data_IF_833880937905
#
_entry.id   IF_833880937905
#
_cell.length_a   1.000
_cell.length_b   1.000
_cell.length_c   1.000
_cell.angle_alpha   90.00
_cell.angle_beta   90.00
_cell.angle_gamma   90.00
#
_symmetry.space_group_name_H-M   'P 1'
#
loop_
_entity.id
_entity.type
_entity.pdbx_description
1 polymer ?
#
# COMPACT_ATOMS: atom_id res chain seq x y z
N UNK A 1 -24.15 -10.68 11.53
CA UNK A 1 -23.82 -9.91 10.36
C UNK A 1 -22.29 -9.90 10.65
N UNK A 2 -20.77 -10.08 10.01
CA UNK A 2 -19.87 -9.86 10.30
C UNK A 2 -19.75 -8.01 10.02
N UNK A 3 -18.94 -7.37 11.14
CA UNK A 3 -18.42 -5.86 10.31
C UNK A 3 -17.33 -6.35 9.43
N UNK A 4 -17.29 -5.28 8.23
CA UNK A 4 -15.53 -5.33 7.86
C UNK A 4 -15.11 -4.12 8.52
N UNK A 5 -13.51 -4.82 8.60
CA UNK A 5 -12.58 -3.81 8.89
C UNK A 5 -10.90 -3.89 8.39
N UNK A 6 -10.92 -2.62 7.87
CA UNK A 6 -9.64 -2.44 6.97
C UNK A 6 -8.63 -1.79 7.48
N UNK A 7 -7.10 -2.30 7.37
CA UNK A 7 -6.08 -1.73 8.08
C UNK A 7 -5.39 -1.48 6.98
N UNK A 8 -5.03 -0.37 6.72
CA UNK A 8 -4.06 0.44 5.50
C UNK A 8 -2.88 0.97 6.26
N UNK A 9 -1.79 -0.18 5.93
CA UNK A 9 -0.14 0.36 6.21
C UNK A 9 0.90 0.15 4.67
N UNK A 10 1.57 1.23 4.79
CA UNK A 10 2.93 1.25 3.78
C UNK A 10 3.69 0.33 3.97
N UNK A 11 4.04 -0.27 4.21
CA UNK A 11 4.91 -1.54 4.69
C UNK A 11 4.99 -2.02 6.05
N UNK A 12 5.07 -3.45 5.94
CA UNK A 12 5.11 -4.43 7.60
C UNK A 12 6.48 -5.09 7.65
N UNK A 13 7.51 -3.42 8.24
CA UNK A 13 8.96 -3.86 8.09
C UNK A 13 9.04 -4.26 9.90
N UNK A 14 10.12 -4.63 10.25
CA UNK A 14 10.38 -5.11 11.69
C UNK A 14 10.32 -3.43 12.26
N UNK A 15 9.62 -3.11 12.74
CA UNK A 15 9.05 -2.05 13.24
C UNK A 15 8.69 -2.22 14.73
N UNK A 16 8.15 -0.72 15.19
CA UNK A 16 7.59 -0.68 16.97
C UNK A 16 5.80 -0.90 16.48
N UNK A 17 5.74 -0.44 15.48
CA UNK A 17 4.42 0.12 15.04
C UNK A 17 3.79 -0.89 14.38
N UNK A 18 4.41 -1.68 13.35
CA UNK A 18 4.17 -2.84 13.13
C UNK A 18 4.30 -3.99 13.60
N UNK A 19 4.93 -4.35 14.32
CA UNK A 19 4.32 -5.40 15.61
C UNK A 19 3.41 -5.38 16.18
N UNK A 20 2.93 -4.19 16.65
CA UNK A 20 1.85 -3.54 17.82
C UNK A 20 0.90 -3.78 16.47
N UNK A 21 0.78 -3.70 15.29
CA UNK A 21 -0.15 -3.73 14.53
C UNK A 21 -0.64 -5.48 14.14
N UNK A 22 0.34 -5.96 14.11
CA UNK A 22 0.58 -7.50 13.96
C UNK A 22 0.10 -8.29 15.53
N UNK A 23 0.28 -7.47 16.49
CA UNK A 23 -0.43 -7.93 17.69
C UNK A 23 -1.99 -7.68 17.78
N UNK A 24 -2.37 -6.49 17.60
CA UNK A 24 -3.48 -6.15 17.42
C UNK A 24 -4.41 -7.22 16.21
N UNK A 25 -3.94 -7.17 14.73
CA UNK A 25 -4.36 -8.06 14.08
C UNK A 25 -4.62 -9.80 15.06
N UNK A 26 -3.76 -10.17 16.03
CA UNK A 26 -3.53 -11.10 16.39
C UNK A 26 -4.68 -11.47 17.58
N UNK A 27 -4.98 -10.74 18.00
CA UNK A 27 -5.88 -10.68 19.42
C UNK A 27 -7.68 -9.90 19.02
N UNK A 28 -7.57 -9.73 17.12
CA UNK A 28 -8.99 -9.06 17.01
C UNK A 28 -10.09 -10.44 16.63
N UNK A 29 -11.37 -9.95 17.33
CA UNK A 29 -12.21 -11.09 17.33
C UNK A 29 -12.69 -11.58 15.92
N UNK A 30 -12.36 -12.85 15.25
CA UNK A 30 -12.75 -12.83 14.00
C UNK A 30 -13.78 -13.19 13.65
N UNK A 31 -14.71 -13.64 14.77
CA UNK A 31 -16.41 -14.20 14.85
C UNK A 31 -17.16 -12.77 14.46
N UNK A 32 -16.35 -11.99 14.71
CA UNK A 32 -17.50 -10.61 14.68
C UNK A 32 -17.50 -9.59 13.98
N UNK A 33 -15.56 -9.39 13.65
CA UNK A 33 -15.03 -8.70 12.61
C UNK A 33 -14.76 -9.65 11.09
N UNK A 34 -14.79 -9.08 9.74
CA UNK A 34 -13.75 -9.55 8.94
C UNK A 34 -13.08 -8.51 8.51
N UNK A 35 -11.56 -8.73 9.17
CA UNK A 35 -10.28 -8.22 8.90
C UNK A 35 -9.58 -8.48 7.35
N UNK A 36 -9.07 -6.99 6.86
CA UNK A 36 -8.37 -7.57 5.37
C UNK A 36 -7.69 -6.32 6.20
N UNK A 37 -5.82 -6.90 5.93
CA UNK A 37 -4.70 -6.02 5.72
C UNK A 37 -4.60 -5.80 4.44
N UNK A 38 -4.18 -4.29 4.41
CA UNK A 38 -3.62 -4.08 2.96
C UNK A 38 -2.66 -3.11 3.15
N UNK A 39 -1.24 -3.81 2.43
CA UNK A 39 -0.15 -3.11 2.38
C UNK A 39 0.10 -2.59 0.88
N UNK A 40 0.73 -1.32 1.02
CA UNK A 40 1.26 -0.72 -0.36
C UNK A 40 2.25 -1.20 -1.15
N UNK A 41 3.33 -1.77 -0.03
CA UNK A 41 4.63 -2.20 -0.83
C UNK A 41 4.87 -3.49 -0.38
N UNK A 42 5.87 -3.99 -1.35
CA UNK A 42 5.94 -5.76 -0.70
C UNK A 42 7.29 -6.08 0.09
N UNK A 43 7.59 -5.02 1.04
CA UNK A 43 8.03 -5.49 2.04
C UNK A 43 7.08 -6.35 3.58
N UNK A 44 7.60 -7.19 3.29
CA UNK A 44 6.41 -8.10 4.38
C UNK A 44 7.36 -8.93 5.31
N UNK A 45 8.27 -8.56 6.05
CA UNK A 45 9.34 -8.83 7.19
C UNK A 45 8.58 -9.07 8.48
N UNK A 46 7.53 -8.97 8.79
CA UNK A 46 7.15 -9.32 9.84
C UNK A 46 5.36 -10.03 9.23
N UNK A 47 4.78 -10.46 7.97
CA UNK A 47 3.82 -10.93 7.67
C UNK A 47 3.54 -12.11 8.12
N UNK A 48 4.41 -12.86 8.41
CA UNK A 48 4.25 -14.44 8.69
C UNK A 48 4.35 -14.45 9.81
N UNK A 49 4.05 -13.74 11.01
CA UNK A 49 3.35 -13.37 12.45
C UNK A 49 2.22 -12.62 12.52
N UNK A 50 1.19 -12.92 11.08
CA UNK A 50 -0.17 -12.30 11.28
C UNK A 50 -0.99 -13.58 11.19
N UNK A 51 -1.91 -13.57 11.97
CA UNK A 51 -3.02 -15.01 11.89
C UNK A 51 -3.36 -14.89 10.41
N UNK A 52 -3.68 -16.39 10.26
CA UNK A 52 -3.83 -16.64 9.07
C UNK A 52 -5.36 -16.38 8.92
N UNK A 53 -6.89 -16.26 9.51
CA UNK A 53 -7.73 -15.34 9.41
C UNK A 53 -7.58 -14.23 8.79
N UNK A 54 -6.64 -13.39 8.94
CA UNK A 54 -6.71 -12.02 8.42
C UNK A 54 -6.13 -12.14 6.95
N UNK A 55 -7.40 -11.45 6.42
CA UNK A 55 -7.03 -11.25 4.45
C UNK A 55 -5.91 -10.62 4.79
N UNK A 56 -5.22 -11.02 4.26
CA UNK A 56 -3.63 -9.70 3.49
C UNK A 56 -3.41 -9.63 2.16
N UNK A 57 -3.66 -8.21 1.99
CA UNK A 57 -3.73 -8.06 0.15
C UNK A 57 -2.45 -7.07 0.34
N UNK A 58 -1.58 -7.38 -0.87
CA UNK A 58 -0.46 -6.21 -1.28
C UNK A 58 -0.77 -5.72 -3.12
N UNK A 59 -0.91 -4.38 -2.39
CA UNK A 59 -1.12 -3.37 -3.61
C UNK A 59 0.03 -2.74 -3.89
N UNK A 60 1.30 -3.60 -4.02
CA UNK A 60 2.64 -2.73 -4.48
C UNK A 60 2.86 -2.19 -5.49
N UNK A 61 3.21 -1.08 -5.67
CA UNK A 61 3.29 0.06 -6.99
C UNK A 61 4.80 -0.69 -7.45
N UNK A 62 5.53 -1.41 -7.45
CA UNK A 62 6.50 -1.97 -8.36
C UNK A 62 6.74 -3.43 -8.53
N UNK A 63 6.07 -4.04 -8.12
CA UNK A 63 6.07 -5.73 -7.59
C UNK A 63 4.56 -6.16 -8.01
N UNK A 64 4.57 -7.07 -8.59
CA UNK A 64 2.96 -7.74 -9.05
C UNK A 64 3.20 -8.80 -7.75
N UNK A 65 2.40 -8.73 -6.66
CA UNK A 65 2.41 -9.87 -5.35
C UNK A 65 1.29 -10.38 -4.97
N UNK A 66 0.21 -9.40 -5.04
CA UNK A 66 -1.31 -10.06 -4.85
C UNK A 66 -2.20 -9.76 -5.97
N UNK A 67 -1.81 -8.67 -6.96
CA UNK A 67 -2.34 -8.54 -7.85
C UNK A 67 -1.97 -9.11 -9.30
N UNK A 68 -2.80 -9.44 -10.25
CA UNK A 68 -2.50 -10.04 -11.88
C UNK A 68 -1.92 -9.08 -12.48
N UNK A 69 -2.44 -7.96 -12.33
CA UNK A 69 -2.25 -7.06 -13.35
C UNK A 69 -1.23 -6.07 -11.95
N UNK A 70 -0.17 -5.35 -12.77
CA UNK A 70 1.25 -4.69 -12.04
C UNK A 70 0.55 -3.26 -12.27
N UNK A 71 0.94 -1.97 -11.80
CA UNK A 71 0.89 -0.51 -11.57
C UNK A 71 1.63 -0.42 -13.07
N UNK A 72 0.55 0.07 -14.18
CA UNK A 72 0.95 1.05 -15.13
C UNK A 72 1.83 1.94 -15.58
N UNK A 73 1.46 2.92 -14.43
CA UNK A 73 2.23 3.94 -13.99
C UNK A 73 3.67 4.07 -13.20
N UNK A 74 4.42 2.39 -13.18
CA UNK A 74 5.66 2.63 -12.54
C UNK A 74 6.97 3.76 -13.08
N UNK A 75 6.75 3.75 -14.29
CA UNK A 75 7.78 5.11 -14.90
C UNK A 75 7.62 6.29 -14.45
N UNK A 76 6.37 6.68 -14.19
CA UNK A 76 6.24 8.00 -13.15
C UNK A 76 6.63 8.05 -11.89
N UNK A 77 6.92 6.61 -11.19
CA UNK A 77 7.01 6.83 -9.79
C UNK A 77 8.24 6.67 -9.47
N UNK A 78 9.05 5.88 -10.52
CA UNK A 78 10.66 6.12 -10.35
C UNK A 78 11.05 7.38 -11.20
N UNK A 79 10.57 8.16 -11.52
CA UNK A 79 10.82 9.34 -11.66
C UNK A 79 11.16 10.18 -10.87
N UNK A 80 10.33 10.25 -9.90
CA UNK A 80 9.68 10.66 -8.41
C UNK A 80 10.96 10.39 -7.23
N UNK A 81 11.63 9.21 -7.22
CA UNK A 81 12.45 8.74 -6.80
C UNK A 81 13.31 10.24 -6.77
N UNK A 82 14.36 10.68 -5.72
CA UNK A 82 14.89 11.77 -5.69
C UNK A 82 16.51 11.71 -6.30
N UNK A 83 16.52 12.27 -7.45
CA UNK A 83 18.11 12.42 -7.81
C UNK A 83 19.19 12.67 -6.70
N UNK A 84 19.60 11.89 -6.43
CA UNK A 84 20.97 11.71 -5.21
C UNK A 84 21.95 12.81 -5.71
N UNK A 85 21.90 13.83 -6.82
CA UNK A 85 23.14 13.60 -7.86
C UNK A 85 22.40 15.31 -8.33
N UNK A 86 21.65 16.58 -8.17
CA UNK A 86 21.24 17.67 -9.07
C UNK A 86 21.34 19.20 -8.30
N UNK A 87 21.96 19.99 -9.14
CA UNK A 87 22.07 21.21 -9.00
C UNK A 87 21.07 21.85 -8.62
N UNK A 88 21.20 23.02 -7.28
CA UNK A 88 19.82 23.73 -6.40
C UNK A 88 18.56 24.05 -7.18
N UNK A 89 18.97 24.51 -8.91
CA UNK A 89 18.33 25.40 -9.69
C UNK A 89 17.28 23.96 -10.23
N UNK A 90 17.69 22.79 -10.73
CA UNK A 90 17.02 21.78 -10.92
C UNK A 90 16.48 20.65 -9.99
N UNK A 91 16.63 21.34 -8.86
CA UNK A 91 16.03 20.81 -7.58
C UNK A 91 14.59 21.39 -7.51
N UNK A 92 14.30 22.79 -7.78
CA UNK A 92 13.84 23.46 -6.89
C UNK A 92 12.60 23.37 -8.61
N UNK A 93 12.91 23.18 -10.34
CA UNK A 93 12.34 22.44 -10.73
C UNK A 93 11.74 21.40 -10.56
N UNK A 94 12.18 20.52 -10.30
CA UNK A 94 11.69 19.30 -9.93
C UNK A 94 11.52 19.21 -8.80
N UNK A 95 11.17 20.20 -7.61
CA UNK A 95 10.41 20.49 -6.79
C UNK A 95 8.56 20.84 -7.25
N UNK A 96 8.49 21.38 -7.92
CA UNK A 96 7.11 22.13 -8.61
C UNK A 96 6.83 21.09 -9.29
N UNK A 97 7.78 19.91 -10.08
CA UNK A 97 6.99 19.04 -10.84
C UNK A 97 6.73 18.03 -10.14
N UNK A 98 7.00 17.85 -9.00
CA UNK A 98 7.03 16.60 -7.86
C UNK A 98 6.11 17.06 -7.74
N UNK A 99 5.49 18.19 -7.02
CA UNK A 99 4.10 18.65 -6.37
C UNK A 99 3.49 18.24 -7.51
N UNK A 100 2.90 18.80 -8.47
CA UNK A 100 1.81 18.13 -10.06
C UNK A 100 1.77 16.77 -10.47
N UNK A 101 3.06 16.02 -10.72
CA UNK A 101 3.45 14.53 -10.45
C UNK A 101 2.75 13.58 -9.57
N UNK A 102 2.68 14.05 -8.45
CA UNK A 102 2.40 13.64 -7.30
C UNK A 102 1.07 13.48 -7.20
N UNK A 103 0.00 14.34 -7.41
CA UNK A 103 -0.94 14.97 -7.53
C UNK A 103 -1.76 13.64 -8.65
N UNK A 104 -0.67 13.79 -9.63
CA UNK A 104 -1.63 12.85 -10.86
C UNK A 104 -1.56 11.33 -10.95
N UNK A 105 -0.32 11.21 -9.93
CA UNK A 105 0.12 9.73 -9.52
C UNK A 105 -0.74 8.99 -8.65
N UNK A 106 -1.11 10.05 -7.68
CA UNK A 106 -1.85 9.38 -6.40
C UNK A 106 -3.04 9.22 -6.93
N UNK A 107 -3.96 10.16 -7.80
CA UNK A 107 -4.78 9.76 -8.76
C UNK A 107 -4.66 8.93 -9.62
N UNK A 108 -4.05 8.57 -10.24
CA UNK A 108 -3.63 7.19 -10.93
C UNK A 108 -3.57 5.75 -10.03
N UNK A 109 -3.03 6.09 -8.88
CA UNK A 109 -2.98 5.14 -7.62
C UNK A 109 -4.18 4.66 -7.27
N UNK A 110 -5.23 5.22 -6.91
CA UNK A 110 -6.24 5.56 -5.74
C UNK A 110 -7.15 4.54 -7.08
N UNK A 111 -7.37 5.05 -8.38
CA UNK A 111 -8.51 4.38 -9.48
C UNK A 111 -7.81 3.18 -9.31
N UNK A 112 -6.25 2.91 -9.87
CA UNK A 112 -5.58 1.47 -9.94
C UNK A 112 -5.80 0.60 -8.32
N UNK A 113 -6.05 0.98 -7.27
CA UNK A 113 -6.33 0.24 -6.10
C UNK A 113 -8.00 0.08 -6.31
N UNK A 114 -8.81 1.00 -6.66
CA UNK A 114 -10.63 0.85 -6.86
C UNK A 114 -10.54 -0.11 -8.03
N UNK A 115 -10.10 0.15 -9.04
CA UNK A 115 -10.37 -1.03 -9.66
C UNK A 115 -10.28 -2.40 -9.44
N UNK A 116 -9.06 -2.81 -8.24
CA UNK A 116 -8.45 -3.80 -7.93
C UNK A 116 -9.62 -4.49 -6.68
N UNK A 117 -9.67 -3.45 -5.97
CA UNK A 117 -10.73 -3.81 -4.90
C UNK A 117 -12.40 -4.05 -5.03
N UNK A 118 -12.18 -3.67 -6.68
CA UNK A 118 -13.76 -3.86 -6.69
C UNK A 118 -14.00 -5.03 -7.58
N UNK A 119 -12.82 -5.93 -7.74
CA UNK A 119 -13.14 -7.09 -8.02
C UNK A 119 -13.04 -8.28 -6.41
N UNK A 120 -12.68 -7.59 -5.44
CA UNK A 120 -12.47 -7.99 -4.25
C UNK A 120 -13.72 -7.64 -3.73
N UNK A 121 -14.92 -8.69 -3.13
CA UNK A 121 -15.66 -7.61 -3.18
C UNK A 121 -15.97 -7.11 -1.14
N UNK A 122 -15.42 -5.82 -1.20
CA UNK A 122 -15.51 -5.20 0.04
C UNK A 122 -16.38 -4.25 0.40
N UNK A 123 -17.42 -3.82 -0.75
CA UNK A 123 -18.35 -3.18 -0.38
C UNK A 123 -19.93 -3.41 -1.68
N UNK A 124 -20.97 -4.29 -0.28
CA UNK A 124 -22.07 -4.80 -0.68
C UNK A 124 -22.62 -4.12 0.39
#
# INVERSE_FOLDING_TARGET
>A
MKKKLIFITEALWIGGIETALVNLLNRLDYNRFDVTCLVLRDSLDVADRITPQCRLIVSDRQNKVTFPKGYGCKRLYNIMEEPQNAAKFRRFIWSALRVVFRAAEARCYALYVKKQLKGEHCCT
#
